data_IF_018721110825
#
_entry.id   IF_018721110825
#
_cell.length_a   1.000
_cell.length_b   1.000
_cell.length_c   1.000
_cell.angle_alpha   90.00
_cell.angle_beta   90.00
_cell.angle_gamma   90.00
#
_symmetry.space_group_name_H-M   'P 1'
#
loop_
_entity.id
_entity.type
_entity.pdbx_description
1 polymer ?
#
# COMPACT_ATOMS: atom_id res chain seq x y z
N UNK A 1 6.04 -9.11 7.48
CA UNK A 1 7.10 -10.23 6.89
C UNK A 1 7.05 -8.82 5.55
N UNK A 2 8.17 -8.62 5.44
CA UNK A 2 9.16 -7.74 4.17
C UNK A 2 8.53 -8.99 2.72
N UNK A 3 7.98 -7.63 1.98
CA UNK A 3 7.39 -8.53 0.47
C UNK A 3 8.76 -8.03 -0.45
N UNK A 4 9.01 -6.77 -0.45
CA UNK A 4 10.04 -5.82 -0.96
C UNK A 4 10.47 -5.19 -0.57
N UNK A 5 11.49 -4.41 -0.99
CA UNK A 5 12.23 -3.05 -0.84
C UNK A 5 12.99 -2.82 -1.71
N UNK A 6 12.53 -1.60 -2.33
CA UNK A 6 13.64 -1.22 -4.11
C UNK A 6 13.71 0.20 -4.16
N UNK A 7 14.57 0.37 -4.14
CA UNK A 7 15.09 1.70 -5.06
C UNK A 7 15.21 2.30 -6.48
N UNK A 8 14.33 3.73 -7.05
CA UNK A 8 14.20 3.74 -8.20
C UNK A 8 15.17 4.82 -8.43
N UNK A 9 15.35 5.31 -9.40
CA UNK A 9 15.89 6.45 -10.06
C UNK A 9 15.38 6.73 -11.65
N UNK A 10 14.46 8.06 -11.79
CA UNK A 10 14.37 8.28 -13.10
C UNK A 10 13.57 7.10 -13.53
N UNK A 11 12.73 6.72 -12.42
CA UNK A 11 11.56 5.68 -13.39
C UNK A 11 12.06 4.34 -13.04
N UNK A 12 13.38 4.22 -12.97
CA UNK A 12 14.05 2.83 -13.31
C UNK A 12 14.12 1.80 -11.82
N UNK A 13 14.23 0.90 -11.98
CA UNK A 13 14.40 -0.18 -10.70
C UNK A 13 16.44 0.11 -10.64
N UNK A 14 16.64 1.02 -9.47
CA UNK A 14 18.21 0.76 -9.55
C UNK A 14 19.17 -0.42 -8.71
N UNK A 15 18.13 -0.87 -7.73
CA UNK A 15 18.14 -2.25 -7.13
C UNK A 15 17.20 -2.49 -5.66
N UNK A 16 17.19 -3.83 -5.34
CA UNK A 16 16.85 -4.56 -4.04
C UNK A 16 17.54 -3.48 -3.17
N UNK A 17 16.79 -3.52 -1.59
CA UNK A 17 17.46 -2.37 -0.54
C UNK A 17 17.37 -3.02 0.53
N UNK A 18 18.61 -3.42 1.20
CA UNK A 18 18.39 -3.95 2.54
C UNK A 18 17.60 -2.95 3.27
N UNK A 19 17.01 -3.80 4.27
CA UNK A 19 16.23 -2.33 4.97
C UNK A 19 17.01 -1.25 5.77
N UNK A 20 17.80 -1.75 6.56
CA UNK A 20 18.99 -1.44 7.34
C UNK A 20 19.57 -0.02 6.47
N UNK A 21 19.59 0.57 5.08
CA UNK A 21 20.28 1.12 4.04
C UNK A 21 19.33 1.92 3.40
N UNK A 22 17.96 1.82 3.92
CA UNK A 22 16.96 2.41 3.33
C UNK A 22 17.24 3.73 3.43
N UNK A 23 17.68 4.25 4.75
CA UNK A 23 17.75 6.19 5.21
C UNK A 23 19.41 6.34 4.21
N UNK A 24 20.23 5.39 3.77
CA UNK A 24 21.12 6.00 3.19
C UNK A 24 20.32 6.18 1.46
N UNK A 25 19.79 5.45 1.08
CA UNK A 25 19.32 5.29 -0.50
C UNK A 25 18.14 6.59 -0.26
N UNK A 26 17.42 6.73 0.58
CA UNK A 26 16.96 8.21 0.83
C UNK A 26 17.45 9.37 0.69
N UNK A 27 18.79 9.51 0.80
CA UNK A 27 19.87 10.55 1.18
C UNK A 27 20.35 11.05 -0.70
N UNK A 28 20.42 9.55 -1.01
CA UNK A 28 20.65 9.80 -2.67
C UNK A 28 20.15 10.71 -3.97
N UNK A 29 20.63 12.02 -4.40
CA UNK A 29 19.59 12.36 -5.36
C UNK A 29 18.68 11.87 -6.22
N UNK A 30 17.67 12.19 -6.50
CA UNK A 30 16.89 11.68 -7.37
C UNK A 30 16.38 10.33 -6.69
N UNK A 31 16.48 9.60 -5.91
CA UNK A 31 16.32 8.31 -5.51
C UNK A 31 14.92 7.87 -5.31
N UNK A 32 14.23 7.26 -5.26
CA UNK A 32 12.87 6.96 -4.59
C UNK A 32 12.26 5.42 -3.99
N UNK A 33 12.44 5.38 -2.76
CA UNK A 33 12.06 4.14 -1.79
C UNK A 33 10.92 3.34 -2.16
N UNK A 34 10.32 2.36 -2.76
CA UNK A 34 8.86 1.79 -2.59
C UNK A 34 9.45 0.36 -2.02
N UNK A 35 8.76 0.44 -0.69
CA UNK A 35 8.78 -0.77 0.23
C UNK A 35 7.12 -1.46 0.38
N UNK A 36 7.12 -3.08 0.51
CA UNK A 36 5.75 -3.22 0.55
C UNK A 36 6.12 -4.32 2.07
N UNK A 37 5.03 -4.12 3.10
CA UNK A 37 5.08 -5.19 4.07
C UNK A 37 3.84 -5.97 3.77
N UNK A 38 3.87 -7.20 4.41
CA UNK A 38 2.29 -8.29 4.44
C UNK A 38 2.37 -8.52 5.85
N UNK A 39 1.46 -8.26 6.99
CA UNK A 39 1.48 -8.65 7.92
C UNK A 39 2.34 -8.86 8.72
N UNK A 40 3.18 -7.43 9.37
CA UNK A 40 4.46 -7.47 9.45
C UNK A 40 4.16 -7.26 11.56
N UNK A 41 5.21 -7.70 12.15
CA UNK A 41 5.27 -7.95 13.19
C UNK A 41 5.63 -6.36 14.11
N UNK A 42 6.15 -6.47 15.30
CA UNK A 42 5.69 -5.46 15.75
C UNK A 42 7.58 -4.91 15.61
N UNK A 43 9.05 -5.67 15.43
CA UNK A 43 9.91 -5.53 15.39
C UNK A 43 9.86 -4.87 13.95
N UNK A 44 9.47 -5.26 13.17
CA UNK A 44 9.25 -4.65 11.00
C UNK A 44 8.95 -3.45 11.20
N UNK A 45 7.78 -3.31 12.00
CA UNK A 45 7.44 -2.30 12.51
C UNK A 45 7.44 -0.58 12.47
N UNK A 46 8.51 -1.23 13.99
CA UNK A 46 9.49 -0.43 14.78
C UNK A 46 10.72 -0.13 13.69
N UNK A 47 11.36 -1.24 12.69
CA UNK A 47 12.48 -0.75 12.14
C UNK A 47 11.96 0.12 10.79
N UNK A 48 10.61 0.52 10.14
CA UNK A 48 10.24 1.00 9.37
C UNK A 48 10.09 2.69 9.47
N UNK A 49 9.62 2.85 10.83
CA UNK A 49 9.77 3.89 11.91
C UNK A 49 10.84 4.86 12.09
N UNK A 50 12.14 3.61 12.46
CA UNK A 50 13.24 4.33 12.81
C UNK A 50 13.80 5.22 11.38
N UNK A 51 13.85 4.01 10.46
CA UNK A 51 14.54 4.16 8.93
C UNK A 51 13.48 5.53 8.22
N UNK A 52 12.30 5.45 8.29
CA UNK A 52 11.74 6.34 7.58
C UNK A 52 11.33 7.61 8.17
N UNK A 53 11.74 7.82 9.88
CA UNK A 53 11.10 8.72 10.52
C UNK A 53 9.66 8.80 10.55
N UNK A 54 9.10 7.87 10.86
CA UNK A 54 7.10 7.67 11.03
C UNK A 54 6.88 8.28 12.13
N UNK A 55 5.72 9.39 12.32
CA UNK A 55 4.88 9.74 13.29
C UNK A 55 4.69 8.63 14.19
N UNK A 56 4.38 8.97 15.51
CA UNK A 56 3.93 7.45 16.42
C UNK A 56 2.75 7.31 15.88
N UNK A 57 2.13 8.19 15.81
CA UNK A 57 0.70 7.69 16.06
C UNK A 57 0.20 7.31 14.80
N UNK A 58 0.74 7.58 13.30
CA UNK A 58 0.22 6.86 12.33
C UNK A 58 1.09 5.44 12.63
N UNK A 59 2.05 5.11 12.70
CA UNK A 59 2.45 3.57 13.14
C UNK A 59 1.79 2.98 14.17
N UNK A 60 0.93 3.48 15.25
CA UNK A 60 0.52 2.91 16.36
C UNK A 60 -1.09 2.46 15.42
N UNK A 61 -1.50 3.15 14.71
CA UNK A 61 -2.64 2.84 13.93
C UNK A 61 -2.61 1.88 12.63
N UNK A 62 -1.12 1.67 11.96
CA UNK A 62 -1.25 0.73 10.96
C UNK A 62 -0.63 -0.25 12.04
N UNK A 63 0.00 -0.41 13.17
CA UNK A 63 -0.21 -1.44 14.25
C UNK A 63 -1.06 -2.12 14.92
N UNK A 64 -2.09 -0.98 15.15
CA UNK A 64 -3.61 -1.86 15.76
C UNK A 64 -4.29 -2.34 14.71
N UNK A 65 -4.24 -2.20 13.82
CA UNK A 65 -5.43 -2.12 12.33
C UNK A 65 -7.24 -2.04 12.56
N UNK A 66 -7.91 -2.51 12.25
CA UNK A 66 -9.19 -1.68 12.08
C UNK A 66 -9.57 -0.52 12.34
N UNK A 67 -8.84 0.47 11.53
CA UNK A 67 -9.42 1.92 11.25
C UNK A 67 -10.36 1.69 10.04
N UNK A 68 -10.73 3.21 10.38
CA UNK A 68 -12.25 3.21 9.31
C UNK A 68 -11.14 4.32 8.23
N UNK A 69 -11.23 3.91 7.19
CA UNK A 69 -10.39 4.78 6.36
C UNK A 69 -10.53 6.28 6.04
N UNK A 70 -9.10 6.81 6.14
CA UNK A 70 -8.66 8.68 6.18
C UNK A 70 -7.12 8.71 5.81
N UNK A 71 -7.39 9.96 6.18
CA UNK A 71 -5.95 10.30 5.25
C UNK A 71 -5.19 11.48 6.03
N UNK A 72 -4.43 11.74 6.67
CA UNK A 72 -4.13 12.44 7.49
C UNK A 72 -2.19 12.63 7.05
N UNK A 73 -1.81 14.18 7.68
CA UNK A 73 -0.86 14.77 7.55
C UNK A 73 0.25 14.69 8.86
N UNK A 74 1.44 13.74 8.35
CA UNK A 74 2.58 14.36 9.66
C UNK A 74 3.55 14.72 8.78
N UNK A 75 3.88 16.41 8.86
CA UNK A 75 4.78 16.72 8.33
C UNK A 75 4.93 16.50 6.78
N UNK A 76 5.79 16.12 6.55
CA UNK A 76 5.85 16.21 4.53
C UNK A 76 5.35 14.34 4.41
N UNK A 77 5.31 13.51 5.29
CA UNK A 77 4.14 12.52 5.18
C UNK A 77 3.09 12.54 5.12
N UNK A 78 2.31 11.63 4.25
CA UNK A 78 1.22 11.19 3.99
C UNK A 78 0.79 10.16 4.35
N UNK A 79 0.00 9.73 5.85
CA UNK A 79 -0.23 8.24 5.88
C UNK A 79 -2.17 8.36 5.34
N UNK A 80 -2.09 7.10 4.69
CA UNK A 80 -3.71 7.01 4.13
C UNK A 80 -3.67 5.41 5.03
N UNK A 81 -5.24 5.26 5.02
CA UNK A 81 -5.26 3.82 5.52
C UNK A 81 -6.97 3.29 4.79
N UNK A 82 -7.12 2.30 3.78
CA UNK A 82 -7.90 1.89 2.98
C UNK A 82 -8.19 0.23 3.71
N UNK A 83 -9.65 0.09 3.61
CA UNK A 83 -10.11 -1.00 3.50
C UNK A 83 -9.93 -1.75 2.13
N UNK A 84 -9.66 -3.04 2.79
CA UNK A 84 -9.69 -4.17 1.20
C UNK A 84 -10.41 -5.15 1.35
N UNK A 85 -11.82 -4.90 0.18
CA UNK A 85 -12.46 -6.15 0.23
C UNK A 85 -12.37 -6.54 -0.67
N UNK A 86 -12.51 -8.01 -0.84
CA UNK A 86 -12.21 -9.38 -1.89
C UNK A 86 -13.03 -10.13 -1.90
N UNK A 87 -13.32 -10.49 -2.57
CA UNK A 87 -14.21 -11.95 -3.25
C UNK A 87 -13.48 -12.78 -3.19
N UNK A 88 -13.69 -14.07 -2.60
CA UNK A 88 -12.79 -15.59 -2.19
C UNK A 88 -14.06 -16.58 -2.95
N UNK A 89 -14.40 -16.70 -3.96
CA UNK A 89 -15.60 -17.83 -4.37
C UNK A 89 -16.22 -17.08 -4.07
N UNK A 90 -17.75 -17.07 -3.22
CA UNK A 90 -18.71 -16.45 -3.09
C UNK A 90 -18.48 -16.03 -1.27
N UNK A 91 -17.34 -16.35 -0.81
CA UNK A 91 -17.49 -15.57 0.85
C UNK A 91 -16.46 -13.91 0.38
N UNK A 92 -16.90 -12.90 1.51
CA UNK A 92 -16.19 -11.33 1.15
C UNK A 92 -15.72 -11.54 2.14
N UNK A 93 -14.39 -11.15 1.92
CA UNK A 93 -13.15 -11.41 3.13
C UNK A 93 -12.92 -9.48 3.16
N UNK A 94 -12.66 -9.18 4.25
CA UNK A 94 -12.02 -7.85 4.68
C UNK A 94 -10.30 -7.61 5.32
N UNK A 95 -9.50 -7.04 4.28
CA UNK A 95 -8.05 -6.52 5.11
C UNK A 95 -8.29 -5.00 4.88
N UNK A 96 -6.38 -4.49 5.14
CA UNK A 96 -6.51 -3.29 5.27
C UNK A 96 -4.85 -3.18 4.40
N UNK A 97 -4.68 -1.67 3.89
CA UNK A 97 -3.73 -1.16 3.40
C UNK A 97 -3.78 0.36 4.06
N UNK A 98 -2.57 -0.10 4.83
CA UNK A 98 -2.22 1.40 5.60
C UNK A 98 -1.29 1.84 3.92
N UNK A 99 -0.76 2.83 4.49
CA UNK A 99 0.63 3.56 3.30
C UNK A 99 0.64 5.23 3.72
N UNK A 100 2.43 5.11 3.83
CA UNK A 100 3.21 6.10 4.15
C UNK A 100 3.49 6.92 3.09
N UNK A 101 3.44 7.62 2.74
CA UNK A 101 3.98 8.53 1.30
C UNK A 101 4.50 9.66 1.86
N UNK A 102 5.84 9.54 1.75
CA UNK A 102 7.17 10.67 2.16
C UNK A 102 7.03 11.49 0.43
N UNK A 103 8.46 12.09 0.22
CA UNK A 103 8.74 12.96 -0.33
C UNK A 103 9.40 12.61 -1.52
N UNK A 104 9.68 11.23 -1.07
CA UNK A 104 10.71 10.37 -1.90
C UNK A 104 10.74 8.62 -1.45
N UNK A 105 9.33 8.58 -0.89
CA UNK A 105 9.17 7.05 -0.48
C UNK A 105 7.52 6.67 -0.46
N UNK A 106 7.52 5.99 -0.28
CA UNK A 106 6.42 5.27 -0.23
C UNK A 106 6.47 3.63 0.70
N UNK A 107 6.04 4.09 1.43
CA UNK A 107 6.14 2.43 2.63
C UNK A 107 4.48 1.81 2.70
N UNK A 108 4.09 0.59 2.38
CA UNK A 108 2.44 0.11 1.95
C UNK A 108 2.94 -1.13 2.95
N UNK A 109 1.75 -1.38 3.96
CA UNK A 109 1.63 -2.34 5.14
C UNK A 109 -0.64 -2.97 4.81
N UNK A 110 -0.03 -4.35 4.40
CA UNK A 110 -0.63 -4.76 3.97
C UNK A 110 -1.22 -5.53 5.74
N UNK A 111 -2.82 -5.71 5.56
CA UNK A 111 -2.83 -6.84 6.74
C UNK A 111 -4.35 -7.89 6.38
N UNK A 112 -4.48 -8.66 6.49
CA UNK A 112 -5.44 -9.67 6.49
C UNK A 112 -5.99 -9.56 5.37
N UNK A 113 -5.68 -9.56 4.27
CA UNK A 113 -5.81 -9.40 2.64
C UNK A 113 -5.38 -10.53 1.73
N UNK A 114 -6.28 -11.45 1.25
CA UNK A 114 -5.24 -12.63 0.43
C UNK A 114 -4.84 -12.31 -0.72
N UNK A 115 -5.26 -11.44 -1.65
CA UNK A 115 -4.33 -10.91 -2.76
C UNK A 115 -3.16 -9.62 -2.49
N UNK A 116 -2.10 -10.08 -2.87
CA UNK A 116 -0.75 -9.22 -3.41
C UNK A 116 -0.88 -8.13 -3.80
N UNK A 117 -0.01 -6.94 -3.82
CA UNK A 117 0.33 -6.06 -4.80
C UNK A 117 1.32 -5.81 -5.81
N UNK A 118 1.87 -7.47 -6.18
CA UNK A 118 2.67 -7.22 -6.95
C UNK A 118 2.32 -6.80 -8.09
N UNK A 119 0.79 -6.50 -8.54
CA UNK A 119 0.57 -6.84 -10.41
C UNK A 119 1.11 -5.03 -10.38
N UNK A 120 0.64 -4.68 -9.02
CA UNK A 120 0.66 -2.88 -9.25
C UNK A 120 1.78 -2.38 -9.37
N UNK A 121 3.06 -3.01 -9.12
CA UNK A 121 4.06 -2.55 -8.81
C UNK A 121 4.93 -3.24 -10.53
N UNK A 122 4.96 -4.40 -10.60
CA UNK A 122 5.15 -4.61 -12.40
C UNK A 122 4.15 -4.03 -13.05
N UNK A 123 3.07 -3.48 -13.30
CA UNK A 123 2.18 -2.28 -13.78
C UNK A 123 3.62 -1.13 -13.97
N UNK A 124 3.66 -0.43 -12.68
CA UNK A 124 4.23 0.57 -12.54
C UNK A 124 5.75 0.66 -12.90
N UNK A 125 6.35 -0.41 -13.53
CA UNK A 125 7.62 -0.60 -13.49
C UNK A 125 7.87 -0.76 -15.04
N UNK A 126 6.56 -0.75 -15.52
CA UNK A 126 6.16 -0.81 -17.20
C UNK A 126 5.84 0.51 -18.12
N UNK A 127 5.89 1.38 -16.87
CA UNK A 127 5.83 2.90 -16.97
C UNK A 127 6.29 3.61 -16.30
N UNK A 128 7.93 3.60 -16.80
CA UNK A 128 9.06 4.85 -15.79
C UNK A 128 8.85 6.56 -16.15
N UNK A 129 7.80 6.44 -17.42
CA UNK A 129 7.88 8.20 -17.13
C UNK A 129 6.67 8.82 -16.44
N UNK A 130 5.69 7.54 -15.85
CA UNK A 130 4.91 7.71 -14.37
C UNK A 130 5.71 7.41 -13.73
N UNK A 131 6.40 6.55 -13.17
CA UNK A 131 7.05 6.08 -11.84
C UNK A 131 8.07 7.43 -11.60
N UNK A 132 8.50 8.11 -12.66
CA UNK A 132 9.55 9.00 -12.41
C UNK A 132 8.60 10.32 -11.66
N UNK A 133 7.43 9.80 -11.51
CA UNK A 133 6.44 11.09 -10.81
C UNK A 133 6.50 10.99 -9.22
N UNK A 134 7.37 9.32 -9.31
CA UNK A 134 7.16 9.39 -7.72
C UNK A 134 6.35 9.12 -6.82
N UNK A 135 6.24 9.44 -5.10
CA UNK A 135 5.75 8.85 -4.70
C UNK A 135 3.89 8.81 -4.71
N UNK A 136 3.34 10.36 -5.45
CA UNK A 136 2.38 10.40 -5.22
C UNK A 136 1.73 9.63 -6.64
N UNK A 137 2.67 9.05 -7.43
CA UNK A 137 1.69 7.82 -8.55
C UNK A 137 1.80 6.51 -7.82
N UNK A 138 2.93 6.52 -6.94
CA UNK A 138 2.58 4.73 -6.45
C UNK A 138 1.34 4.67 -5.78
N UNK A 139 1.50 6.17 -4.56
CA UNK A 139 -0.15 5.98 -3.79
C UNK A 139 -1.09 5.99 -4.59
N UNK A 140 -1.60 6.51 -5.51
CA UNK A 140 -2.31 6.33 -6.93
C UNK A 140 -2.92 5.10 -7.09
N UNK A 141 -1.35 4.45 -7.59
CA UNK A 141 -1.75 3.39 -8.28
C UNK A 141 -1.78 2.12 -7.10
N UNK A 142 -2.12 2.17 -6.04
CA UNK A 142 -1.94 1.26 -4.86
C UNK A 142 -3.56 1.78 -4.44
N UNK A 143 -3.98 3.00 -4.68
CA UNK A 143 -5.61 3.46 -3.92
C UNK A 143 -6.04 2.69 -5.49
N UNK A 144 -5.91 3.04 -6.81
CA UNK A 144 -6.61 2.62 -8.09
C UNK A 144 -6.80 0.90 -7.51
N UNK A 145 -5.46 0.22 -7.42
CA UNK A 145 -5.41 -0.94 -7.25
C UNK A 145 -6.76 -1.66 -5.90
N UNK A 146 -6.95 -0.99 -5.32
CA UNK A 146 -8.05 -0.89 -4.08
C UNK A 146 -9.23 -0.84 -4.29
N UNK A 147 -10.03 0.05 -5.04
CA UNK A 147 -11.32 0.71 -5.84
C UNK A 147 -11.30 -0.76 -6.73
N UNK A 148 -10.67 -1.01 -7.50
CA UNK A 148 -10.58 -2.02 -8.34
C UNK A 148 -11.25 -3.40 -7.82
N UNK A 149 -10.79 -3.68 -6.98
CA UNK A 149 -11.12 -4.59 -6.12
C UNK A 149 -12.78 -4.48 -5.05
N UNK A 150 -13.49 -3.47 -5.39
CA UNK A 150 -14.52 -3.22 -5.07
C UNK A 150 -15.08 -4.05 -6.31
N UNK A 151 -15.47 -3.90 -7.37
CA UNK A 151 -16.01 -3.95 -8.42
C UNK A 151 -16.79 -5.31 -8.13
N UNK A 152 -16.04 -6.54 -8.34
CA UNK A 152 -16.48 -7.63 -8.61
C UNK A 152 -17.57 -7.97 -7.05
N UNK A 153 -17.56 -7.22 -5.99
CA UNK A 153 -18.32 -7.35 -5.11
C UNK A 153 -19.35 -6.88 -5.14
N UNK A 154 -19.44 -5.61 -5.41
CA UNK A 154 -20.63 -4.61 -5.75
C UNK A 154 -20.84 -5.53 -6.82
N UNK A 155 -20.76 -6.17 -8.08
CA UNK A 155 -21.59 -6.97 -9.05
C UNK A 155 -22.02 -8.11 -8.30
N UNK A 156 -21.34 -8.60 -7.67
CA UNK A 156 -21.98 -9.82 -6.83
C UNK A 156 -22.87 -9.79 -5.96
N UNK A 157 -23.15 -8.58 -4.76
CA UNK A 157 -24.07 -8.19 -4.18
C UNK A 157 -25.40 -7.19 -5.42
N UNK A 158 -25.32 -7.13 -6.14
CA UNK A 158 -26.12 -6.64 -7.28
C UNK A 158 -27.02 -7.14 -7.07
N UNK A 159 -26.43 -8.96 -7.65
CA UNK A 159 -26.69 -9.83 -8.42
C UNK A 159 -27.66 -10.29 -7.39
N UNK A 160 -27.16 -10.58 -6.31
CA UNK A 160 -27.99 -11.46 -5.40
C UNK A 160 -29.03 -10.65 -4.94
N UNK A 161 -29.14 -8.82 -4.50
CA UNK A 161 -30.52 -7.97 -4.84
C UNK A 161 -31.28 -8.50 -5.79
N UNK A 162 -30.84 -8.28 -6.80
CA UNK A 162 -32.05 -8.86 -8.37
C UNK A 162 -32.64 -9.87 -7.94
N UNK A 163 -31.44 -11.04 -7.62
CA UNK A 163 -32.07 -12.48 -7.30
C UNK A 163 -33.41 -12.25 -6.10
N UNK A 164 -32.92 -12.04 -5.11
CA UNK A 164 -34.45 -11.68 -3.82
C UNK A 164 -35.83 -10.77 -4.43
N UNK A 165 -34.98 -9.52 -5.64
CA UNK A 165 -36.18 -9.15 -5.78
C UNK A 165 -36.89 -10.08 -6.70
N UNK A 166 -36.62 -10.97 -7.47
CA UNK A 166 -37.53 -11.57 -8.18
C UNK A 166 -38.50 -12.76 -7.23
N UNK A 167 -38.35 -12.86 -6.30
CA UNK A 167 -39.03 -14.12 -5.27
C UNK A 167 -39.81 -13.36 -4.43
N UNK A 168 -39.93 -11.49 -4.60
CA UNK A 168 -41.09 -11.01 -3.62
C UNK A 168 -42.30 -10.96 -4.85
#
# INVERSE_FOLDING_TARGET
MLINCVAYQEGKKLSDVPVEDISEYLKQPGTFVWVALRDPDAAEIATMQEEFNLHELAVEDAARGHQRPKMEEYGDCVFMTLHIVELNGDEISSGELAIFAGPNYVLSVRRDANRGFLGVRARAEREPHQLKKGSGFVLYALVDAVVDRYFPVVDMLESELESIEDHI
#
